data_IF_739495138582
#
_entry.id   IF_739495138582
#
_cell.length_a   1.000
_cell.length_b   1.000
_cell.length_c   1.000
_cell.angle_alpha   90.00
_cell.angle_beta   90.00
_cell.angle_gamma   90.00
#
_symmetry.space_group_name_H-M   'P 1'
#
loop_
_entity.id
_entity.type
_entity.pdbx_description
1 polymer ?
#
# COMPACT_ATOMS: atom_id res chain seq x y z
N UNK A 1 -11.99 -11.45 -10.86
CA UNK A 1 -11.38 -10.87 -12.14
C UNK A 1 -11.31 -11.69 -13.18
N UNK A 2 -11.67 -11.22 -14.31
CA UNK A 2 -10.88 -11.79 -15.65
C UNK A 2 -9.80 -10.72 -16.02
N UNK A 3 -9.26 -11.36 -17.38
CA UNK A 3 -8.30 -10.53 -18.49
C UNK A 3 -8.67 -9.28 -18.51
N UNK A 4 -10.00 -9.40 -19.34
CA UNK A 4 -10.38 -8.31 -20.07
C UNK A 4 -10.59 -7.42 -19.03
N UNK A 5 -11.12 -7.48 -17.89
CA UNK A 5 -11.63 -6.73 -17.03
C UNK A 5 -10.22 -5.92 -16.09
N UNK A 6 -9.38 -6.35 -15.89
CA UNK A 6 -7.83 -6.05 -15.51
C UNK A 6 -7.22 -5.21 -16.59
N UNK A 7 -7.46 -5.61 -18.19
CA UNK A 7 -6.90 -4.61 -19.21
C UNK A 7 -8.01 -3.74 -19.26
N UNK A 8 -9.59 -3.41 -19.27
CA UNK A 8 -10.26 -2.09 -18.68
C UNK A 8 -9.48 -1.35 -17.45
N UNK A 9 -9.37 -1.91 -16.24
CA UNK A 9 -9.18 -1.39 -15.29
C UNK A 9 -7.66 -0.48 -15.39
N UNK A 10 -6.57 -1.34 -15.89
CA UNK A 10 -5.14 -0.23 -16.01
C UNK A 10 -5.46 0.26 -17.19
N UNK A 11 -6.09 0.64 -18.25
CA UNK A 11 -6.45 1.45 -19.40
C UNK A 11 -6.54 2.46 -18.48
N UNK A 12 -7.80 2.18 -17.80
CA UNK A 12 -8.47 3.52 -16.86
C UNK A 12 -7.02 4.36 -16.00
N UNK A 13 -6.40 3.13 -15.46
CA UNK A 13 -5.77 3.95 -14.20
C UNK A 13 -4.34 4.25 -15.06
N UNK A 14 -3.98 4.47 -16.28
CA UNK A 14 -2.94 5.04 -16.92
C UNK A 14 -3.64 5.88 -17.63
N UNK A 15 -4.92 6.42 -18.09
CA UNK A 15 -5.11 7.61 -18.49
C UNK A 15 -5.22 8.69 -17.47
N UNK A 16 -5.59 8.00 -16.03
CA UNK A 16 -5.27 8.97 -15.37
C UNK A 16 -3.80 9.31 -14.52
N UNK A 17 -3.08 8.49 -15.00
CA UNK A 17 -1.36 8.98 -14.77
C UNK A 17 -0.86 8.12 -13.97
N UNK A 18 -1.68 6.44 -13.68
CA UNK A 18 -1.27 5.95 -12.46
C UNK A 18 -0.27 5.33 -12.98
N UNK A 19 0.58 4.63 -12.46
CA UNK A 19 2.37 4.08 -12.54
C UNK A 19 2.43 3.23 -11.97
N UNK A 20 1.64 2.91 -10.63
CA UNK A 20 1.93 1.59 -10.11
C UNK A 20 0.59 1.16 -9.45
N UNK A 21 0.00 -0.42 -9.44
CA UNK A 21 -0.79 -1.25 -9.09
C UNK A 21 -0.04 -1.64 -7.61
N UNK A 22 -0.95 -1.95 -6.36
CA UNK A 22 -0.50 -2.69 -5.51
C UNK A 22 -1.80 -4.27 -5.68
N UNK A 23 -1.13 -5.19 -5.39
CA UNK A 23 -1.95 -6.70 -5.65
C UNK A 23 -1.54 -7.00 -4.43
N UNK A 24 -2.28 -8.38 -4.09
CA UNK A 24 -1.71 -9.06 -2.99
C UNK A 24 -1.46 -10.72 -3.72
N UNK A 25 -0.76 -11.18 -3.63
CA UNK A 25 0.03 -12.61 -4.29
C UNK A 25 -1.18 -13.30 -3.71
N UNK A 26 -1.95 -13.34 -2.18
CA UNK A 26 -2.61 -14.56 -1.91
C UNK A 26 -3.47 -13.80 -1.50
N UNK A 27 -4.65 -14.55 -1.51
CA UNK A 27 -6.53 -14.12 -1.26
C UNK A 27 -6.23 -13.46 -0.10
N UNK A 28 -6.88 -12.53 0.36
CA UNK A 28 -7.37 -12.03 1.58
C UNK A 28 -8.58 -12.62 2.43
N UNK A 29 -8.26 -13.45 3.61
CA UNK A 29 -9.50 -13.58 4.34
C UNK A 29 -10.91 -12.58 5.36
N UNK A 30 -9.99 -11.82 5.56
CA UNK A 30 -10.72 -10.86 6.64
C UNK A 30 -11.18 -9.14 6.11
N UNK A 31 -10.73 -9.02 5.25
CA UNK A 31 -11.59 -7.85 4.08
C UNK A 31 -12.04 -8.04 2.92
N UNK A 32 -12.50 -9.62 2.71
CA UNK A 32 -12.08 -9.71 1.02
C UNK A 32 -14.43 -9.51 0.17
N UNK A 33 -14.09 -9.80 -0.52
CA UNK A 33 -15.33 -10.30 -1.07
C UNK A 33 -15.28 -11.84 -1.53
N UNK A 34 -16.03 -12.34 -1.45
CA UNK A 34 -16.51 -14.27 -1.49
C UNK A 34 -16.72 -14.10 -2.79
N UNK A 35 -15.94 -14.84 -3.74
CA UNK A 35 -16.20 -15.63 -4.43
C UNK A 35 -16.08 -16.92 -5.10
N UNK A 36 -17.36 -17.80 -4.66
CA UNK A 36 -17.17 -19.30 -4.72
C UNK A 36 -16.22 -20.10 -5.81
N UNK A 37 -16.03 -19.27 -6.64
CA UNK A 37 -15.38 -19.87 -7.87
C UNK A 37 -13.75 -19.26 -7.89
N UNK A 38 -13.42 -18.49 -7.01
CA UNK A 38 -12.07 -18.39 -6.61
C UNK A 38 -10.86 -19.17 -7.15
N UNK A 39 -10.20 -18.97 -7.94
CA UNK A 39 -9.15 -19.63 -8.51
C UNK A 39 -8.19 -20.03 -6.66
N UNK A 40 -7.73 -20.65 -6.08
CA UNK A 40 -7.00 -20.49 -5.32
C UNK A 40 -5.71 -21.14 -5.26
N UNK A 41 -4.29 -20.17 -4.66
CA UNK A 41 -3.46 -20.77 -4.53
C UNK A 41 -2.14 -22.28 -4.47
N UNK A 42 -3.12 -23.03 -3.72
CA UNK A 42 -3.09 -23.87 -2.82
C UNK A 42 -4.20 -25.11 -3.31
N UNK A 43 -3.96 -26.37 -3.06
CA UNK A 43 -5.10 -27.12 -3.19
C UNK A 43 -5.66 -27.40 -1.28
N UNK A 44 -6.67 -28.21 -1.19
CA UNK A 44 -7.48 -27.90 0.27
C UNK A 44 -7.21 -29.46 0.53
N UNK A 45 -6.70 -29.42 2.24
CA UNK A 45 -6.86 -30.84 2.52
C UNK A 45 -8.28 -31.15 3.60
N UNK A 46 -8.59 -32.01 3.19
CA UNK A 46 -9.44 -32.78 3.82
C UNK A 46 -10.79 -31.82 5.14
N UNK A 47 -10.28 -30.78 5.65
CA UNK A 47 -10.46 -29.70 6.50
C UNK A 47 -10.86 -28.69 5.86
N UNK A 48 -10.47 -28.46 4.96
CA UNK A 48 -10.84 -27.34 4.25
C UNK A 48 -9.87 -26.11 4.45
N UNK A 49 -8.43 -26.32 5.00
CA UNK A 49 -7.16 -25.63 4.83
C UNK A 49 -6.51 -25.42 4.26
N UNK A 50 -5.75 -25.18 3.68
CA UNK A 50 -4.52 -24.98 2.47
C UNK A 50 -3.81 -25.78 3.06
N UNK A 51 -3.11 -26.58 1.77
CA UNK A 51 -2.17 -27.96 1.25
C UNK A 51 -1.09 -26.97 1.07
N UNK A 52 -0.08 -26.57 1.78
CA UNK A 52 1.01 -25.71 1.38
C UNK A 52 1.87 -26.33 0.37
N UNK A 53 2.07 -27.21 0.16
CA UNK A 53 2.89 -28.60 -0.16
C UNK A 53 2.19 -29.22 -1.90
N UNK A 54 1.47 -28.85 -1.93
CA UNK A 54 0.13 -28.97 -3.25
C UNK A 54 -0.25 -27.73 -3.71
N UNK A 55 1.00 -26.67 -4.37
CA UNK A 55 0.58 -25.49 -5.42
C UNK A 55 -0.28 -25.90 -6.40
N UNK A 56 -1.54 -24.84 -6.37
CA UNK A 56 -1.74 -24.67 -7.73
C UNK A 56 -1.18 -23.38 -9.19
N UNK A 57 -0.79 -24.65 -9.45
CA UNK A 57 0.20 -23.82 -11.00
C UNK A 57 -0.67 -23.22 -11.76
N UNK A 58 -2.08 -23.60 -12.48
CA UNK A 58 -3.35 -22.70 -12.72
C UNK A 58 -3.29 -21.29 -11.78
N UNK A 59 -3.22 -20.97 -10.49
CA UNK A 59 -3.25 -20.10 -10.19
C UNK A 59 -1.75 -18.68 -10.14
N UNK A 60 -0.80 -19.59 -10.28
CA UNK A 60 0.19 -18.83 -10.62
C UNK A 60 0.62 -18.65 -11.68
N UNK A 61 0.08 -19.14 -12.89
CA UNK A 61 -0.15 -19.17 -14.39
C UNK A 61 -0.80 -17.36 -14.30
N UNK A 62 -2.03 -17.57 -13.89
CA UNK A 62 -2.88 -16.41 -13.81
C UNK A 62 -2.15 -15.27 -13.09
N UNK A 63 -1.71 -15.75 -12.03
CA UNK A 63 -0.60 -14.10 -11.66
C UNK A 63 0.19 -13.55 -12.51
N UNK A 64 1.06 -14.44 -13.07
CA UNK A 64 2.04 -14.29 -13.96
C UNK A 64 1.30 -13.33 -15.48
N UNK A 65 0.73 -14.18 -15.70
CA UNK A 65 -0.19 -13.25 -17.18
C UNK A 65 -0.99 -12.18 -16.67
N UNK A 66 -1.57 -11.53 -15.27
CA UNK A 66 -1.82 -10.17 -14.66
C UNK A 66 -0.56 -9.67 -14.67
N UNK A 67 0.27 -9.81 -14.11
CA UNK A 67 1.41 -9.09 -14.15
C UNK A 67 1.77 -8.65 -15.67
N UNK A 68 1.76 -9.80 -16.66
CA UNK A 68 2.43 -9.78 -18.02
C UNK A 68 1.61 -8.18 -18.67
N UNK A 69 -0.01 -8.27 -18.38
CA UNK A 69 -0.52 -7.28 -18.78
C UNK A 69 -0.27 -6.33 -18.18
N UNK A 70 -0.34 -5.88 -16.89
CA UNK A 70 0.44 -4.55 -16.63
C UNK A 70 1.33 -3.95 -17.03
N UNK A 71 2.35 -5.01 -17.56
CA UNK A 71 3.83 -4.33 -18.52
C UNK A 71 3.72 -4.06 -19.59
N UNK A 72 2.48 -4.43 -20.18
CA UNK A 72 1.74 -3.86 -21.57
C UNK A 72 1.14 -2.56 -21.13
N UNK A 73 1.07 -1.84 -20.33
CA UNK A 73 0.60 -0.80 -19.86
C UNK A 73 1.53 0.30 -19.55
N UNK A 74 2.60 -0.35 -18.56
CA UNK A 74 3.47 0.20 -18.65
C UNK A 74 3.90 1.15 -16.79
N UNK A 75 2.46 -0.52 -16.19
CA UNK A 75 2.57 0.22 -14.75
C UNK A 75 3.24 -0.62 -14.56
N UNK A 76 4.09 -0.56 -13.48
CA UNK A 76 4.63 -1.96 -12.15
C UNK A 76 3.50 -2.39 -11.55
N UNK A 77 3.90 -3.52 -11.12
CA UNK A 77 2.95 -4.13 -9.67
C UNK A 77 3.67 -4.08 -8.41
N UNK A 78 3.40 -3.52 -7.70
CA UNK A 78 3.75 -3.46 -6.30
C UNK A 78 2.89 -5.01 -5.71
N UNK A 79 3.80 -6.01 -5.28
CA UNK A 79 2.95 -7.30 -4.96
C UNK A 79 3.32 -7.40 -3.43
N UNK A 80 2.42 -7.38 -2.75
CA UNK A 80 2.32 -7.83 -1.44
C UNK A 80 2.69 -9.65 -1.01
N UNK A 81 3.58 -9.94 -0.81
CA UNK A 81 4.28 -11.37 -0.38
C UNK A 81 3.30 -12.04 0.54
N UNK A 82 3.32 -11.57 1.71
CA UNK A 82 2.85 -12.23 3.13
C UNK A 82 1.99 -11.17 3.63
N UNK A 83 1.38 -11.20 3.84
CA UNK A 83 -0.22 -10.67 4.93
C UNK A 83 0.12 -11.01 5.68
N UNK A 84 -0.21 -10.69 7.28
CA UNK A 84 0.03 -10.68 8.59
C UNK A 84 -0.89 -12.45 8.94
N UNK A 85 -1.91 -12.59 8.13
CA UNK A 85 -2.75 -13.63 8.44
C UNK A 85 -1.92 -14.91 8.20
N UNK A 86 -1.04 -15.02 7.12
CA UNK A 86 -0.34 -15.84 6.92
C UNK A 86 0.66 -16.61 7.60
N UNK A 87 1.35 -15.29 8.47
CA UNK A 87 2.54 -15.29 9.24
C UNK A 87 2.28 -16.19 10.46
N UNK A 88 2.50 -17.01 11.07
CA UNK A 88 2.83 -17.56 12.32
C UNK A 88 2.75 -16.65 13.55
N UNK A 89 1.98 -16.52 14.39
CA UNK A 89 2.33 -16.11 16.12
C UNK A 89 2.37 -14.26 15.71
N UNK A 90 1.58 -13.78 14.71
CA UNK A 90 1.03 -12.62 14.38
C UNK A 90 -0.44 -12.20 14.77
N UNK A 91 -1.28 -11.10 15.02
CA UNK A 91 -2.28 -10.53 15.34
C UNK A 91 -3.34 -10.94 14.90
N UNK A 92 -3.04 -11.45 13.70
CA UNK A 92 -4.07 -11.48 12.27
C UNK A 92 -4.15 -13.34 12.14
N UNK A 93 -2.89 -14.10 12.61
CA UNK A 93 -3.28 -15.15 12.83
C UNK A 93 -3.66 -15.95 13.90
N UNK A 94 -3.48 -15.54 15.53
CA UNK A 94 -3.88 -15.98 16.38
C UNK A 94 -4.93 -16.40 16.16
N UNK A 95 -5.57 -17.59 16.65
CA UNK A 95 -6.83 -18.27 16.93
C UNK A 95 -6.90 -19.09 14.92
N UNK A 96 -6.47 -18.72 14.52
CA UNK A 96 -6.47 -19.09 12.72
C UNK A 96 -4.95 -19.92 12.53
N UNK A 97 -4.03 -20.57 13.30
CA UNK A 97 -2.83 -20.33 12.78
C UNK A 97 -2.81 -21.79 12.07
N UNK A 98 -3.80 -22.53 11.82
CA UNK A 98 -4.08 -23.58 10.47
C UNK A 98 -3.99 -22.68 9.27
N UNK A 99 -3.73 -21.42 8.57
CA UNK A 99 -3.67 -20.55 8.11
C UNK A 99 -2.52 -20.18 7.38
N UNK A 100 -1.92 -20.61 8.44
CA UNK A 100 -0.56 -19.40 8.01
C UNK A 100 0.61 -20.31 7.33
N UNK A 101 1.07 -19.39 6.70
CA UNK A 101 2.72 -20.36 5.80
C UNK A 101 3.65 -21.07 6.63
N UNK A 102 3.99 -22.09 6.32
CA UNK A 102 5.02 -22.68 7.18
C UNK A 102 6.05 -22.46 7.05
N UNK A 103 7.04 -22.03 7.95
CA UNK A 103 8.75 -21.78 7.31
C UNK A 103 9.43 -22.28 6.09
N UNK A 104 8.76 -23.93 6.56
CA UNK A 104 9.41 -24.89 5.33
C UNK A 104 9.10 -24.74 4.11
N UNK A 105 7.94 -23.79 3.87
CA UNK A 105 7.39 -23.35 2.63
C UNK A 105 7.62 -22.11 1.80
N UNK A 106 8.45 -21.55 2.78
CA UNK A 106 8.92 -20.46 2.17
C UNK A 106 9.12 -20.16 1.04
N UNK A 107 10.92 -20.87 0.78
CA UNK A 107 11.62 -21.06 -0.63
C UNK A 107 10.80 -21.66 -1.63
N UNK A 108 10.21 -22.45 -1.13
CA UNK A 108 9.06 -23.60 -2.39
C UNK A 108 8.29 -22.67 -3.19
N UNK A 109 7.48 -21.71 -2.44
CA UNK A 109 6.59 -20.99 -2.77
C UNK A 109 7.24 -19.59 -3.11
N UNK A 110 8.01 -18.92 -2.62
CA UNK A 110 8.42 -17.51 -3.26
C UNK A 110 9.54 -17.88 -4.54
N UNK A 111 10.42 -19.06 -4.50
CA UNK A 111 11.41 -18.98 -5.48
C UNK A 111 10.47 -19.34 -6.73
N UNK A 112 9.16 -19.97 -6.76
CA UNK A 112 8.42 -20.44 -7.73
C UNK A 112 8.00 -19.08 -8.10
N UNK A 113 6.75 -18.24 -7.08
CA UNK A 113 6.39 -17.07 -7.12
C UNK A 113 7.16 -15.92 -8.60
N UNK A 114 8.46 -15.35 -7.59
CA UNK A 114 9.68 -14.34 -7.79
C UNK A 114 9.92 -15.04 -9.18
N UNK A 115 10.75 -16.09 -9.92
CA UNK A 115 11.17 -16.46 -10.92
C UNK A 115 10.11 -16.37 -11.90
N UNK A 116 9.64 -16.78 -12.28
CA UNK A 116 7.92 -16.10 -12.82
C UNK A 116 8.21 -14.93 -13.42
N UNK A 117 8.17 -14.16 -11.85
CA UNK A 117 7.62 -12.33 -12.58
C UNK A 117 8.79 -11.56 -12.66
N UNK A 118 9.87 -11.84 -11.86
CA UNK A 118 10.83 -11.07 -12.16
C UNK A 118 11.63 -10.10 -13.79
N UNK A 119 11.25 -10.87 -14.66
CA UNK A 119 10.93 -10.55 -15.91
C UNK A 119 10.28 -9.24 -15.92
N UNK A 120 9.47 -9.20 -14.97
CA UNK A 120 8.32 -7.89 -14.67
C UNK A 120 8.74 -6.53 -14.46
N UNK A 121 9.81 -6.44 -13.47
CA UNK A 121 10.30 -6.05 -12.73
C UNK A 121 9.59 -5.29 -11.12
N UNK A 122 8.63 -6.09 -10.87
CA UNK A 122 7.67 -5.65 -9.77
C UNK A 122 8.32 -5.06 -8.80
N UNK A 123 7.89 -4.16 -8.17
CA UNK A 123 8.07 -3.83 -6.70
C UNK A 123 7.37 -4.95 -5.78
N UNK A 124 8.61 -5.69 -4.52
CA UNK A 124 8.05 -6.60 -3.49
C UNK A 124 7.67 -5.66 -2.26
N UNK A 125 6.18 -5.56 -1.46
CA UNK A 125 5.91 -5.86 -0.23
C UNK A 125 5.82 -6.74 0.35
N UNK A 126 7.00 -6.62 0.61
CA UNK A 126 7.59 -8.16 1.65
C UNK A 126 6.63 -8.71 2.80
N UNK A 127 6.27 -8.16 3.75
CA UNK A 127 4.88 -7.50 4.32
C UNK A 127 3.11 -7.16 3.74
N UNK A 128 2.22 -7.65 5.33
CA UNK A 128 0.99 -6.51 4.50
C UNK A 128 0.53 -6.69 6.17
N UNK A 129 0.37 -5.29 6.57
CA UNK A 129 -0.37 -4.96 7.79
C UNK A 129 0.07 -5.58 9.07
N UNK A 130 1.20 -5.71 8.91
CA UNK A 130 2.31 -6.38 10.41
C UNK A 130 2.77 -5.17 11.62
N UNK A 131 2.49 -6.09 12.52
CA UNK A 131 2.69 -4.61 13.74
C UNK A 131 4.26 -5.09 14.65
N UNK A 132 4.85 -6.51 13.85
CA UNK A 132 6.21 -6.51 14.49
C UNK A 132 6.05 -6.78 15.86
N UNK A 133 4.79 -7.49 16.92
CA UNK A 133 4.56 -7.52 17.68
C UNK A 133 5.55 -8.89 18.50
N UNK A 134 6.16 -9.23 17.79
CA UNK A 134 7.39 -10.41 18.45
C UNK A 134 8.39 -10.16 18.03
N UNK A 135 9.69 -10.82 17.48
CA UNK A 135 10.81 -11.50 17.03
C UNK A 135 10.44 -12.33 15.94
N UNK A 136 9.10 -13.02 16.06
CA UNK A 136 9.11 -14.25 15.30
C UNK A 136 8.40 -13.97 14.06
N UNK A 137 7.89 -13.06 14.31
CA UNK A 137 7.15 -11.85 12.85
C UNK A 137 8.09 -11.33 12.17
N UNK A 138 9.04 -10.72 12.94
CA UNK A 138 9.90 -10.09 12.01
C UNK A 138 11.36 -10.91 11.21
N UNK A 139 11.72 -11.92 12.12
CA UNK A 139 12.23 -12.96 11.51
C UNK A 139 11.70 -13.68 10.39
N UNK A 140 10.02 -13.92 10.46
CA UNK A 140 9.74 -14.48 8.83
C UNK A 140 9.66 -13.69 8.04
N UNK A 141 9.61 -11.94 8.18
CA UNK A 141 9.43 -10.52 7.56
C UNK A 141 10.67 -11.29 6.56
N UNK A 142 11.97 -10.97 7.26
CA UNK A 142 13.23 -11.21 7.16
C UNK A 142 13.93 -12.61 6.35
N UNK A 143 13.30 -14.07 6.65
CA UNK A 143 13.09 -14.49 5.80
C UNK A 143 12.60 -14.49 4.37
N UNK A 144 11.52 -13.99 3.96
CA UNK A 144 10.90 -13.54 3.04
C UNK A 144 11.46 -12.40 2.15
N UNK A 145 11.87 -11.23 2.76
CA UNK A 145 13.25 -10.46 2.40
C UNK A 145 14.60 -10.97 1.54
N UNK A 146 15.37 -11.85 2.24
CA UNK A 146 15.80 -12.67 2.17
C UNK A 146 15.75 -13.54 0.62
N UNK A 147 15.12 -14.46 0.57
CA UNK A 147 14.78 -15.21 -0.02
C UNK A 147 14.13 -14.38 -1.76
N UNK A 148 13.69 -13.05 -1.55
CA UNK A 148 13.95 -12.02 -2.51
C UNK A 148 14.73 -11.68 -3.42
N UNK A 149 15.77 -11.10 -2.37
CA UNK A 149 16.80 -10.55 -2.30
C UNK A 149 18.05 -11.59 -3.36
N UNK A 150 17.82 -13.12 -2.90
CA UNK A 150 18.71 -13.72 -3.35
C UNK A 150 18.56 -14.11 -5.08
N UNK A 151 16.95 -14.46 -5.18
CA UNK A 151 16.34 -14.55 -6.30
C UNK A 151 16.32 -13.46 -7.18
N UNK A 152 15.86 -11.83 -6.84
CA UNK A 152 15.82 -10.36 -7.86
C UNK A 152 16.90 -9.49 -7.26
N UNK A 153 17.97 -10.25 -7.42
CA UNK A 153 18.78 -8.32 -6.69
C UNK A 153 18.59 -7.44 -7.16
N UNK A 154 18.30 -6.70 -6.43
CA UNK A 154 18.17 -4.96 -7.28
C UNK A 154 16.63 -4.55 -7.13
N UNK A 155 15.76 -6.14 -7.21
CA UNK A 155 14.47 -5.47 -7.06
C UNK A 155 14.02 -4.15 -6.10
N UNK A 156 13.30 -3.77 -6.21
CA UNK A 156 12.68 -2.95 -5.17
C UNK A 156 11.83 -3.33 -4.07
N UNK A 157 12.44 -3.49 -2.34
CA UNK A 157 11.55 -3.96 -1.57
C UNK A 157 11.11 -2.99 -0.90
N UNK A 158 9.69 -3.28 0.06
CA UNK A 158 9.62 -2.49 0.84
C UNK A 158 8.52 -3.57 1.87
N UNK A 159 8.52 -2.83 3.30
CA UNK A 159 7.66 -3.58 4.37
C UNK A 159 5.80 -3.07 4.15
N UNK A 160 5.05 -3.39 3.82
CA UNK A 160 3.82 -2.57 4.35
C UNK A 160 3.53 -3.25 5.89
N UNK A 161 2.84 -2.30 6.89
CA UNK A 161 2.48 -2.20 7.98
C UNK A 161 1.83 -1.69 8.76
N UNK A 162 1.21 -2.07 9.49
CA UNK A 162 0.27 -1.56 10.42
C UNK A 162 0.26 0.10 10.56
N UNK A 163 -0.74 0.61 11.39
CA UNK A 163 -0.49 2.23 11.38
C UNK A 163 0.01 2.25 12.82
N UNK A 164 1.19 3.35 12.76
CA UNK A 164 2.14 3.49 13.52
C UNK A 164 3.11 2.93 14.13
N UNK A 165 3.19 1.55 13.10
CA UNK A 165 4.21 0.47 13.64
C UNK A 165 5.36 1.28 12.92
N UNK A 166 6.85 0.25 13.49
CA UNK A 166 8.02 0.36 12.78
C UNK A 166 8.73 -1.29 12.67
N UNK A 167 9.66 -1.13 11.51
CA UNK A 167 10.81 -2.21 11.55
C UNK A 167 11.77 -2.05 12.79
N UNK A 168 12.41 -3.16 13.18
CA UNK A 168 13.60 -3.14 14.13
C UNK A 168 14.43 -2.48 13.67
N UNK A 169 16.18 -2.51 14.43
CA UNK A 169 17.48 -2.22 13.89
C UNK A 169 17.70 -3.82 12.35
N UNK A 170 17.49 -4.57 12.59
CA UNK A 170 17.83 -5.74 11.65
C UNK A 170 17.05 -5.27 10.42
N UNK A 171 16.16 -5.09 10.38
CA UNK A 171 15.41 -4.65 9.11
C UNK A 171 15.68 -3.05 8.67
N UNK A 172 15.84 -2.12 9.82
CA UNK A 172 16.16 -0.88 9.54
C UNK A 172 17.77 -0.85 8.56
N UNK A 173 18.43 -1.65 8.72
CA UNK A 173 19.72 -1.58 8.61
C UNK A 173 19.98 -2.08 7.09
N UNK A 174 19.44 -3.45 7.04
CA UNK A 174 19.04 -4.54 5.94
C UNK A 174 19.37 -3.93 4.63
N UNK A 175 20.33 -4.03 4.05
CA UNK A 175 20.21 -3.07 2.20
C UNK A 175 19.38 -3.69 1.42
N UNK A 176 18.79 -4.79 1.39
CA UNK A 176 17.93 -5.27 0.74
C UNK A 176 16.46 -4.60 0.97
N UNK A 177 15.82 -3.48 1.96
CA UNK A 177 15.06 -2.76 2.27
C UNK A 177 15.60 -1.81 1.30
N UNK A 178 14.49 -1.02 0.48
CA UNK A 178 14.63 0.16 -0.39
C UNK A 178 13.83 0.91 -0.13
N UNK A 179 12.95 1.20 0.07
CA UNK A 179 12.57 2.30 0.64
C UNK A 179 11.11 1.74 1.96
N UNK A 180 11.42 2.92 2.41
CA UNK A 180 9.84 2.80 3.99
C UNK A 180 8.80 3.27 2.99
N UNK A 181 7.58 2.38 3.38
CA UNK A 181 6.26 2.62 3.52
C UNK A 181 5.57 2.67 4.90
N UNK A 182 4.93 3.39 4.86
CA UNK A 182 3.24 3.37 5.99
C UNK A 182 1.95 3.40 5.24
N UNK A 183 1.24 3.47 6.58
CA UNK A 183 -0.41 2.93 6.40
C UNK A 183 -0.63 4.00 6.90
N UNK A 184 -1.99 5.49 6.46
CA UNK A 184 -2.40 6.27 7.54
C UNK A 184 -3.93 6.26 7.59
N UNK A 185 -4.44 5.40 6.80
CA UNK A 185 -5.82 5.05 6.85
C UNK A 185 -6.46 4.22 8.17
N UNK A 186 -7.55 4.18 8.50
CA UNK A 186 -9.15 4.71 7.84
C UNK A 186 -9.67 5.52 8.94
N UNK A 187 -9.11 6.44 9.39
CA UNK A 187 -9.79 6.82 10.49
C UNK A 187 -9.51 8.60 10.80
N UNK A 188 -10.90 9.30 10.87
CA UNK A 188 -11.01 10.32 10.43
C UNK A 188 -10.71 11.50 11.53
N UNK A 189 -10.32 10.56 12.73
CA UNK A 189 -9.83 11.11 13.84
C UNK A 189 -7.77 10.89 13.74
N UNK A 190 -7.40 10.45 12.80
CA UNK A 190 -6.34 10.11 12.95
C UNK A 190 -5.69 10.98 11.16
N UNK A 191 -5.93 11.92 11.23
CA UNK A 191 -5.65 12.90 9.59
C UNK A 191 -4.42 13.10 9.95
N UNK A 192 -3.74 13.73 11.12
CA UNK A 192 -2.29 13.99 11.35
C UNK A 192 -1.29 12.39 11.22
N UNK A 193 -1.87 11.44 10.88
CA UNK A 193 -1.11 10.44 10.64
C UNK A 193 -0.13 10.46 9.63
N UNK A 194 0.13 10.98 8.40
CA UNK A 194 0.79 11.03 7.19
C UNK A 194 2.49 11.94 7.89
N UNK A 195 1.72 12.85 9.10
CA UNK A 195 2.86 14.11 9.44
C UNK A 195 4.01 12.95 10.38
N UNK A 196 2.96 11.95 11.65
CA UNK A 196 3.07 11.23 12.61
C UNK A 196 4.51 10.51 12.22
N UNK A 197 4.11 9.53 11.08
CA UNK A 197 4.77 8.66 10.51
C UNK A 197 5.41 8.70 9.52
N UNK A 198 5.95 10.05 8.90
CA UNK A 198 6.75 10.05 7.69
C UNK A 198 8.19 11.02 8.75
N UNK A 199 7.26 11.62 10.00
CA UNK A 199 8.19 12.11 10.54
C UNK A 199 9.18 10.95 11.49
N UNK A 200 8.51 9.51 11.88
CA UNK A 200 9.08 8.35 12.53
C UNK A 200 10.44 8.15 11.17
N UNK A 201 9.87 7.93 10.00
CA UNK A 201 11.02 7.29 8.69
C UNK A 201 12.00 8.23 8.55
N UNK A 202 11.50 9.76 8.66
CA UNK A 202 12.61 10.45 8.46
C UNK A 202 13.56 10.69 9.27
N UNK A 203 13.35 9.95 10.59
CA UNK A 203 14.27 9.63 11.84
C UNK A 203 15.00 8.59 11.66
N UNK A 204 15.15 7.73 11.18
CA UNK A 204 15.58 6.49 10.97
C UNK A 204 17.37 6.84 10.59
N UNK A 205 17.91 5.95 10.89
CA UNK A 205 19.56 6.46 10.99
C UNK A 205 20.11 6.06 9.47
N UNK A 206 19.29 5.08 8.32
CA UNK A 206 19.43 4.82 7.57
C UNK A 206 18.32 5.45 6.47
N UNK A 207 18.84 6.26 5.34
CA UNK A 207 17.98 7.40 4.98
C UNK A 207 17.44 6.70 3.64
N UNK A 208 16.28 6.57 3.82
CA UNK A 208 15.72 5.66 2.31
C UNK A 208 14.17 6.84 1.59
N UNK A 209 14.13 6.58 0.31
CA UNK A 209 12.80 6.73 0.46
C UNK A 209 11.24 6.73 1.06
N UNK A 210 9.83 7.42 1.11
CA UNK A 210 9.09 7.20 1.79
C UNK A 210 7.92 7.32 0.84
N UNK A 211 7.02 6.34 0.98
CA UNK A 211 5.91 6.20 0.36
C UNK A 211 4.68 6.19 1.39
N UNK A 212 3.56 6.58 1.10
CA UNK A 212 2.71 6.56 1.71
C UNK A 212 1.38 5.17 0.96
N UNK A 213 1.78 3.50 1.47
CA UNK A 213 1.08 2.99 0.61
C UNK A 213 -0.65 2.89 0.68
N UNK A 214 -1.19 3.23 2.17
CA UNK A 214 -2.24 3.03 2.41
C UNK A 214 -2.81 4.32 3.15
N UNK A 215 -3.42 5.34 2.54
CA UNK A 215 -3.91 6.19 2.95
C UNK A 215 -5.23 5.74 3.00
N UNK A 216 -6.48 6.99 3.61
CA UNK A 216 -7.69 6.78 3.52
C UNK A 216 -8.04 6.33 2.46
N UNK A 217 -9.69 5.59 1.74
CA UNK A 217 -9.94 5.74 0.50
C UNK A 217 -10.82 5.50 0.50
N UNK A 218 -11.48 5.98 -0.80
CA UNK A 218 -12.77 7.13 -1.29
C UNK A 218 -13.73 5.87 -1.05
N UNK A 219 -14.77 6.31 -0.43
CA UNK A 219 -15.88 5.79 -0.02
C UNK A 219 -15.69 4.29 1.12
N UNK A 220 -14.65 4.55 1.35
CA UNK A 220 -14.12 3.47 3.04
C UNK A 220 -15.07 3.99 4.20
N UNK A 221 -15.84 3.39 4.87
CA UNK A 221 -16.12 3.94 6.06
C UNK A 221 -15.36 4.25 6.86
N UNK A 222 -15.88 4.95 7.85
CA UNK A 222 -14.43 5.48 9.15
C UNK A 222 -14.27 4.95 10.18
N UNK A 223 -13.73 3.66 10.09
CA UNK A 223 -13.77 1.99 10.50
C UNK A 223 -14.91 1.86 11.10
N UNK A 224 -14.99 1.58 12.19
CA UNK A 224 -15.97 1.03 13.39
C UNK A 224 -17.41 2.48 13.44
N UNK A 225 -16.97 3.62 13.02
CA UNK A 225 -17.62 4.87 13.20
C UNK A 225 -18.33 5.30 11.66
N UNK A 226 -19.57 6.06 11.46
CA UNK A 226 -20.37 6.33 10.75
C UNK A 226 -19.79 7.45 9.85
N UNK A 227 -20.14 7.44 8.42
CA UNK A 227 -19.53 8.20 8.00
C UNK A 227 -18.74 7.50 6.94
N UNK A 228 -18.47 8.03 5.34
CA UNK A 228 -17.39 7.68 4.39
C UNK A 228 -16.48 8.65 3.84
N UNK A 229 -14.91 8.74 3.38
CA UNK A 229 -14.04 9.46 3.33
C UNK A 229 -14.68 9.59 1.89
N UNK A 230 -14.83 11.31 1.60
CA UNK A 230 -15.48 11.76 0.16
C UNK A 230 -13.92 12.00 -0.41
N UNK A 231 -13.86 12.44 -1.96
CA UNK A 231 -12.71 12.96 -2.37
C UNK A 231 -12.10 14.26 -2.30
N UNK A 232 -12.76 15.12 -0.47
CA UNK A 232 -12.23 16.44 -0.20
C UNK A 232 -10.88 15.31 0.46
N UNK A 233 -11.18 14.33 1.28
CA UNK A 233 -10.79 13.36 2.39
C UNK A 233 -9.52 13.06 1.71
N UNK A 234 -9.61 12.59 0.93
CA UNK A 234 -8.69 11.62 0.18
C UNK A 234 -7.42 12.36 0.07
N UNK A 235 -8.17 13.66 -1.14
CA UNK A 235 -7.04 14.59 -1.62
C UNK A 235 -5.82 15.37 -0.10
N UNK A 236 -6.69 15.46 0.70
CA UNK A 236 -6.67 16.34 1.76
C UNK A 236 -5.01 15.17 2.46
N UNK A 237 -5.52 13.51 2.29
CA UNK A 237 -4.45 12.65 2.66
C UNK A 237 -3.17 12.24 1.89
N UNK A 238 -3.90 13.13 0.64
CA UNK A 238 -2.52 13.15 -0.26
C UNK A 238 -1.81 14.13 -0.29
N UNK A 239 -1.87 15.11 -0.14
CA UNK A 239 -1.19 16.49 -0.03
C UNK A 239 -0.61 16.39 1.23
N UNK A 240 -1.12 15.91 2.25
CA UNK A 240 -0.39 15.80 3.60
C UNK A 240 0.90 14.95 3.54
N UNK A 241 0.10 13.71 2.72
CA UNK A 241 1.86 12.53 3.05
C UNK A 241 2.84 13.07 2.04
N UNK A 242 2.40 13.45 0.79
CA UNK A 242 3.59 14.11 -0.23
C UNK A 242 4.39 15.52 0.84
N UNK A 243 3.46 16.33 1.22
CA UNK A 243 4.71 17.48 1.90
C UNK A 243 4.91 16.92 3.38
N UNK A 244 4.81 16.15 4.12
CA UNK A 244 5.26 15.67 5.26
C UNK A 244 6.62 14.96 5.06
N UNK A 245 6.66 14.38 4.14
CA UNK A 245 7.57 13.65 3.90
C UNK A 245 7.20 12.47 2.55
N UNK A 246 6.37 11.50 2.77
CA UNK A 246 6.56 10.35 1.74
C UNK A 246 6.31 11.33 0.04
N UNK A 247 7.41 12.02 0.26
CA UNK A 247 7.69 12.64 -1.40
C UNK A 247 8.33 11.72 -2.57
N UNK A 248 8.30 10.36 -1.99
CA UNK A 248 8.91 9.27 -2.97
C UNK A 248 7.62 8.82 -3.80
N UNK A 249 6.45 8.78 -3.03
CA UNK A 249 4.98 8.59 -3.55
C UNK A 249 4.35 8.44 -2.59
N UNK A 250 2.71 7.94 -3.76
CA UNK A 250 1.48 8.00 -2.30
C UNK A 250 0.64 7.06 -3.39
N UNK A 251 -0.07 6.07 -2.65
CA UNK A 251 -1.06 5.14 -3.31
C UNK A 251 -2.64 5.90 -2.95
N UNK A 252 -3.24 5.94 -3.88
CA UNK A 252 -4.83 5.79 -4.09
C UNK A 252 -5.36 4.28 -3.70
N UNK A 253 -6.65 4.85 -2.92
CA UNK A 253 -7.47 3.41 -3.03
C UNK A 253 -8.82 4.14 -3.02
N UNK A 254 -9.72 2.84 -3.46
CA UNK A 254 -11.07 3.10 -3.28
C UNK A 254 -11.79 2.13 -2.97
N UNK A 255 -12.85 2.07 -2.06
CA UNK A 255 -13.71 1.25 -1.56
C UNK A 255 -14.64 0.31 -2.87
N UNK A 256 -14.29 -0.96 -2.88
CA UNK A 256 -15.17 -1.80 -3.95
C UNK A 256 -13.89 -1.77 -5.17
N UNK A 257 -12.60 -0.92 -5.36
CA UNK A 257 -11.93 -1.71 -5.81
C UNK A 257 -10.30 -2.54 -5.28
N UNK A 258 -10.26 -2.23 -4.26
CA UNK A 258 -9.32 -3.70 -3.55
C UNK A 258 -10.19 -5.23 -3.71
N UNK A 259 -11.47 -4.77 -3.18
CA UNK A 259 -12.10 -5.98 -3.32
C UNK A 259 -12.55 -7.17 -4.58
N UNK A 260 -12.38 -5.85 -5.58
CA UNK A 260 -12.81 -6.04 -6.74
C UNK A 260 -14.74 -6.55 -6.68
N UNK A 261 -14.96 -5.66 -6.00
CA UNK A 261 -16.40 -6.16 -5.13
C UNK A 261 -17.56 -5.83 -6.64
N UNK A 262 -18.56 -6.58 -6.13
CA UNK A 262 -19.79 -7.19 -6.88
C UNK A 262 -20.85 -7.02 -6.23
N UNK A 263 -22.17 -6.29 -6.39
CA UNK A 263 -22.91 -5.91 -5.51
C UNK A 263 -23.62 -7.15 -5.02
N UNK A 264 -23.31 -8.57 -5.59
CA UNK A 264 -23.96 -9.48 -5.59
C UNK A 264 -23.13 -10.23 -4.58
N UNK A 265 -21.64 -10.01 -4.31
CA UNK A 265 -21.00 -10.88 -3.13
C UNK A 265 -21.28 -10.29 -1.89
N UNK A 266 -21.15 -11.45 -0.74
CA UNK A 266 -20.96 -11.36 0.44
C UNK A 266 -19.21 -10.63 0.55
N UNK A 267 -19.48 -9.42 1.09
CA UNK A 267 -18.25 -8.94 1.89
C UNK A 267 -17.85 -9.20 3.72
N UNK A 268 -17.33 -9.53 4.06
CA UNK A 268 -17.19 -10.26 5.65
C UNK A 268 -16.42 -9.00 6.56
N UNK A 269 -16.23 -8.05 6.00
CA UNK A 269 -16.22 -6.77 6.77
C UNK A 269 -16.57 -5.81 7.18
N UNK A 270 -17.82 -5.91 6.36
CA UNK A 270 -18.93 -4.59 6.15
C UNK A 270 -19.26 -3.77 7.91
N UNK A 271 -18.79 -4.03 8.66
CA UNK A 271 -18.91 -3.86 10.77
C UNK A 271 -17.69 -2.54 10.18
N UNK A 272 -16.79 -2.47 9.79
CA UNK A 272 -15.46 -1.99 9.86
C UNK A 272 -15.42 -0.89 8.69
N UNK A 273 -15.37 -1.69 7.56
CA UNK A 273 -15.46 -1.00 6.32
C UNK A 273 -16.70 -0.44 5.28
N UNK A 274 -17.50 -0.88 6.55
CA UNK A 274 -18.88 -0.66 5.22
C UNK A 274 -19.13 -1.55 4.24
N UNK A 275 -20.25 -1.59 3.78
CA UNK A 275 -20.46 -2.24 2.39
C UNK A 275 -19.61 -1.72 1.26
N UNK A 276 -18.76 -2.24 0.34
CA UNK A 276 -17.97 -1.80 -0.60
C UNK A 276 -19.28 -1.32 -1.77
N UNK A 277 -18.74 -0.52 -2.73
CA UNK A 277 -18.97 -0.01 -3.89
C UNK A 277 -19.14 -1.30 -4.90
N UNK A 278 -20.03 -1.21 -6.09
CA UNK A 278 -19.79 -2.26 -7.17
C UNK A 278 -18.06 -1.34 -7.97
N UNK A 279 -17.52 -2.27 -8.05
CA UNK A 279 -16.40 -2.28 -8.76
C UNK A 279 -16.31 -1.31 -10.02
N UNK A 280 -17.40 -1.62 -10.86
CA UNK A 280 -17.35 -0.16 -11.84
C UNK A 280 -17.72 1.23 -11.50
N UNK A 281 -18.86 1.15 -10.46
CA UNK A 281 -18.94 2.21 -10.23
C UNK A 281 -17.63 2.98 -9.39
N UNK A 282 -16.48 2.51 -8.39
CA UNK A 282 -15.47 2.49 -7.64
C UNK A 282 -14.33 3.07 -8.21
N UNK A 283 -14.35 2.65 -9.28
CA UNK A 283 -13.04 3.22 -10.47
C UNK A 283 -13.39 4.17 -10.98
N UNK A 284 -14.19 4.59 -11.10
CA UNK A 284 -14.72 6.31 -11.32
C UNK A 284 -15.17 7.52 -10.40
N UNK A 285 -14.17 7.05 -8.94
CA UNK A 285 -14.57 7.97 -8.66
C UNK A 285 -13.89 8.99 -8.48
N UNK A 286 -13.97 10.19 -8.57
CA UNK A 286 -13.35 11.44 -8.64
C UNK A 286 -11.90 12.01 -7.87
N UNK A 287 -11.73 11.22 -6.57
CA UNK A 287 -10.51 11.46 -5.81
C UNK A 287 -9.29 10.88 -6.90
N UNK A 288 -9.73 9.77 -7.37
CA UNK A 288 -8.56 9.72 -8.21
C UNK A 288 -7.77 10.37 -9.81
N UNK A 289 -8.98 11.44 -9.86
CA UNK A 289 -8.40 12.34 -10.92
C UNK A 289 -7.62 13.32 -9.77
N UNK A 290 -7.68 13.63 -8.45
CA UNK A 290 -7.04 14.35 -7.74
C UNK A 290 -5.34 14.05 -7.88
N UNK A 291 -5.70 12.57 -7.12
CA UNK A 291 -4.20 12.09 -7.15
C UNK A 291 -3.53 11.96 -8.79
N UNK A 292 -4.32 12.31 -9.34
CA UNK A 292 -3.13 12.69 -10.53
C UNK A 292 -3.29 13.57 -11.15
N UNK A 293 -3.44 14.92 -10.77
CA UNK A 293 -3.55 16.37 -10.51
C UNK A 293 -2.29 16.53 -9.51
N UNK A 294 -2.24 15.94 -8.49
CA UNK A 294 -1.14 16.17 -7.22
C UNK A 294 0.06 15.82 -8.06
N UNK A 295 0.33 14.40 -8.74
CA UNK A 295 1.38 13.62 -9.40
C UNK A 295 2.23 14.77 -10.58
N UNK A 296 0.89 15.47 -11.34
CA UNK A 296 1.32 16.64 -12.61
C UNK A 296 1.74 18.14 -11.98
N UNK A 297 1.70 18.38 -10.65
CA UNK A 297 2.25 19.60 -9.76
C UNK A 297 3.25 18.95 -9.47
N UNK A 298 3.55 17.38 -9.10
CA UNK A 298 5.14 17.43 -8.29
C UNK A 298 5.95 17.12 -9.27
N UNK A 299 5.81 16.66 -10.75
CA UNK A 299 6.29 16.33 -12.07
C UNK A 299 7.19 18.21 -12.47
N UNK A 300 6.00 18.51 -12.51
CA UNK A 300 6.34 20.19 -12.79
C UNK A 300 6.88 20.96 -12.00
N UNK A 301 6.24 21.10 -11.23
CA UNK A 301 7.08 21.82 -9.78
C UNK A 301 8.57 21.36 -9.65
N UNK A 302 8.96 20.19 -9.96
CA UNK A 302 9.91 19.27 -9.60
C UNK A 302 10.24 19.37 -8.03
N UNK A 303 8.90 18.82 -7.20
CA UNK A 303 9.27 18.90 -5.51
C UNK A 303 9.53 17.62 -5.27
N UNK A 304 10.07 16.90 -5.74
CA UNK A 304 11.37 15.86 -5.16
C UNK A 304 12.16 16.07 -4.32
N UNK A 305 12.70 17.50 -4.37
CA UNK A 305 13.71 17.46 -3.43
C UNK A 305 13.75 17.92 -1.85
N UNK A 306 12.17 18.53 -1.91
CA UNK A 306 11.22 19.25 -0.95
C UNK A 306 11.45 18.39 0.12
N UNK A 307 12.14 19.11 1.74
CA UNK A 307 12.00 18.99 2.95
C UNK A 307 10.71 19.43 3.54
N UNK A 308 9.56 18.91 5.05
CA UNK A 308 9.44 19.84 5.94
C UNK A 308 9.45 20.99 6.06
N UNK A 309 9.11 22.11 5.92
CA UNK A 309 9.40 23.30 7.06
C UNK A 309 8.75 24.06 7.55
N UNK A 310 7.70 23.54 8.37
CA UNK A 310 6.47 23.54 8.75
C UNK A 310 7.19 25.40 9.86
N UNK A 311 8.10 24.98 10.41
CA UNK A 311 8.94 26.57 11.43
C UNK A 311 8.78 27.37 10.73
N UNK A 312 8.59 27.48 9.07
CA UNK A 312 8.17 28.62 8.43
C UNK A 312 7.06 29.69 8.48
N UNK A 313 6.18 28.85 8.77
CA UNK A 313 4.86 29.74 9.13
C UNK A 313 4.84 30.05 10.39
N UNK A 314 4.65 31.40 10.42
CA UNK A 314 4.20 32.24 11.85
C UNK A 314 3.05 31.91 12.27
N UNK A 315 1.64 31.56 11.07
CA UNK A 315 0.66 31.25 11.87
C UNK A 315 0.32 29.54 11.47
N UNK A 316 0.23 29.20 12.40
CA UNK A 316 0.10 27.57 12.08
C UNK A 316 -1.53 27.35 11.97
N UNK A 317 -1.77 27.11 10.72
CA UNK A 317 -3.15 26.67 10.36
C UNK A 317 -3.57 25.18 10.47
N UNK A 318 -4.28 24.83 11.27
CA UNK A 318 -4.22 22.97 11.11
C UNK A 318 -4.58 22.30 9.57
N UNK A 319 -3.65 21.22 9.36
CA UNK A 319 -3.63 20.84 7.72
C UNK A 319 -2.99 21.37 7.00
N UNK A 320 -2.57 22.54 7.26
CA UNK A 320 -1.41 23.40 6.06
C UNK A 320 0.57 22.64 6.57
N UNK A 321 0.30 22.44 5.54
CA UNK A 321 1.88 22.09 5.34
C UNK A 321 2.53 22.45 4.64
N UNK A 322 3.79 23.25 5.23
CA UNK A 322 5.27 24.01 4.31
C UNK A 322 6.11 23.15 4.13
N UNK A 323 6.48 23.10 3.06
CA UNK A 323 8.30 22.31 2.39
C UNK A 323 9.14 23.35 1.68
N UNK A 324 10.14 23.34 1.85
CA UNK A 324 10.99 23.83 1.30
C UNK A 324 12.57 23.16 0.73
N UNK A 325 12.80 24.33 -0.32
CA UNK A 325 14.02 23.24 -1.04
C UNK A 325 15.26 24.53 -1.33
N UNK A 326 16.35 24.16 -2.06
CA UNK A 326 17.31 25.47 -2.00
C UNK A 326 16.74 26.47 -3.00
N UNK A 327 15.65 26.29 -3.77
CA UNK A 327 15.01 27.36 -4.48
C UNK A 327 13.82 27.56 -5.07
N UNK A 328 12.80 26.51 -3.87
CA UNK A 328 11.75 26.83 -3.90
C UNK A 328 10.89 26.56 -2.42
N UNK A 329 9.86 27.25 -2.38
CA UNK A 329 8.92 26.99 -0.84
C UNK A 329 7.55 26.65 -1.72
N UNK A 330 6.88 25.60 -0.80
CA UNK A 330 5.95 24.48 -1.64
C UNK A 330 4.86 24.81 -0.22
N UNK A 331 3.93 24.69 -0.41
CA UNK A 331 3.02 25.41 0.59
C UNK A 331 1.36 24.43 0.24
N UNK A 332 0.44 23.70 1.37
CA UNK A 332 -0.79 23.17 0.90
C UNK A 332 -1.25 23.60 1.74
N UNK A 333 -2.75 24.31 1.41
CA UNK A 333 -3.60 25.24 2.21
C UNK A 333 -4.80 24.23 1.86
N UNK A 334 -5.45 23.32 2.70
CA UNK A 334 -7.12 22.82 2.74
C UNK A 334 -7.93 23.74 2.74
N UNK A 335 -7.72 24.66 3.18
CA UNK A 335 -8.97 26.18 3.43
C UNK A 335 -8.55 27.35 2.80
N UNK A 336 -9.18 28.13 2.65
CA UNK A 336 -8.90 29.65 2.43
C UNK A 336 -8.50 30.28 3.63
N UNK A 337 -7.45 30.56 3.65
CA UNK A 337 -6.38 30.88 4.77
C UNK A 337 -5.74 32.20 4.75
N UNK A 338 -5.51 32.84 5.49
CA UNK A 338 -4.08 33.91 5.13
C UNK A 338 -3.21 33.03 5.59
N UNK A 339 -1.98 33.40 5.04
CA UNK A 339 -0.55 32.26 5.62
C UNK A 339 0.67 33.66 5.68
N UNK A 340 0.84 33.37 6.60
CA UNK A 340 2.20 34.48 7.55
C UNK A 340 3.51 33.27 7.43
N UNK A 341 4.47 33.92 6.10
CA UNK A 341 5.79 32.91 6.88
C UNK A 341 7.02 33.84 7.56
N UNK A 342 8.04 33.86 7.22
CA UNK A 342 9.28 33.75 7.64
C UNK A 342 10.10 33.90 6.66
N UNK A 343 10.15 34.88 6.14
CA UNK A 343 11.12 35.20 4.66
C UNK A 343 12.43 35.89 5.38
N UNK A 344 13.57 35.10 5.78
CA UNK A 344 14.90 34.91 6.34
C UNK A 344 15.06 36.41 5.10
N UNK A 345 15.17 37.44 4.70
CA UNK A 345 16.07 38.52 3.41
C UNK A 345 17.27 37.95 4.10
N UNK A 346 18.02 37.06 3.41
CA UNK A 346 19.35 36.86 3.47
C UNK A 346 20.06 37.97 2.21
#
# INVERSE_FOLDING_TARGET
>A
MSESEWRDYLHYRKVQGFNVVQVSLFPLDHDNSADENELLPFMKNEDGTPDYYVRNDAYFNKVEKMIAVAAEYGITVALHLVWAHHIPDSWASKGHEERAIPEAQLYPIYSYAVERVKKYHPVYAISGDVRFENQAVTDYCMKVLKIVNELDNGALTTLHIAPGEQPDDSLIYNPALKFYSYQSGHSFLDQDNPDKFSAQFLKQPVKRPIVNTEPSYEGHKDGFREGRFRAEDVRRMAWSSLMTGAKAGITYGAHGIWSCHRRENFFNNASFSGIPYDFGTALRFPGAWDYSFAKAIFEDAKLYDIQPAQELLENPIPGCYCCKAEDKLAVYLPYNSDVLYLFSRN
#
